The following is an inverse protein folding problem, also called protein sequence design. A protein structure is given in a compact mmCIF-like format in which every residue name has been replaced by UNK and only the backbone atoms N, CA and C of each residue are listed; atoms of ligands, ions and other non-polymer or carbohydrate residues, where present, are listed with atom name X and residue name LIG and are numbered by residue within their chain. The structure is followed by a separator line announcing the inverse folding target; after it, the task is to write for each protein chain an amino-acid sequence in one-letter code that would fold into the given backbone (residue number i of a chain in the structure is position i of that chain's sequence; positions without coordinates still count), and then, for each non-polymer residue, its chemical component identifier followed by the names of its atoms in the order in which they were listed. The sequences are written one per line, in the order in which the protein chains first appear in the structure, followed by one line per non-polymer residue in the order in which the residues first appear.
data_IF_078387100895
#
_entry.id   IF_078387100895
#
_cell.length_a   1.000
_cell.length_b   1.000
_cell.length_c   1.000
_cell.angle_alpha   90.00
_cell.angle_beta   90.00
_cell.angle_gamma   90.00
#
_symmetry.space_group_name_H-M   'P 1'
#
loop_
_entity.id
_entity.type
_entity.pdbx_description
1 polymer ?
#
# COMPACT_ATOMS: atom_id res chain seq x y z
N UNK A 1 3.05 -11.92 1.58
CA UNK A 1 3.78 -10.66 1.41
C UNK A 1 3.41 -9.83 2.37
N UNK A 2 4.10 -9.15 2.62
CA UNK A 2 4.24 -7.89 3.91
C UNK A 2 4.32 -6.60 3.78
N UNK A 3 3.57 -5.71 4.28
CA UNK A 3 3.74 -4.40 3.98
C UNK A 3 4.58 -3.57 5.16
N UNK A 4 5.77 -2.95 5.04
CA UNK A 4 6.12 -1.88 6.58
C UNK A 4 5.27 -1.14 6.52
N UNK A 5 5.10 -0.45 8.07
CA UNK A 5 4.61 0.53 8.74
C UNK A 5 5.47 0.79 9.86
N UNK A 6 5.48 1.98 10.64
CA UNK A 6 5.83 3.04 11.31
C UNK A 6 4.94 3.51 11.91
N UNK A 7 5.39 3.22 13.72
CA UNK A 7 4.50 4.35 14.43
C UNK A 7 5.76 5.34 15.25
N UNK A 8 4.88 6.48 14.61
CA UNK A 8 5.83 8.11 15.53
C UNK A 8 4.51 8.55 17.39
N UNK A 9 5.47 8.12 18.29
CA UNK A 9 4.99 8.82 19.41
C UNK A 9 4.64 10.62 19.29
N UNK A 10 4.25 11.37 18.91
CA UNK A 10 3.54 12.13 18.63
C UNK A 10 2.08 12.68 19.46
N UNK A 11 3.31 13.25 20.93
CA UNK A 11 2.86 13.85 22.16
C UNK A 11 1.71 12.99 22.50
N UNK A 12 0.22 12.80 22.83
CA UNK A 12 -0.43 11.58 23.10
C UNK A 12 -0.82 10.66 22.31
N UNK A 13 -0.68 10.99 21.26
CA UNK A 13 -1.08 10.25 20.07
C UNK A 13 -0.30 9.34 19.47
N UNK A 14 -0.10 7.86 18.97
CA UNK A 14 0.13 7.47 18.09
C UNK A 14 0.48 7.76 16.56
N UNK A 15 1.24 8.66 15.95
CA UNK A 15 1.09 8.20 14.42
C UNK A 15 1.60 6.59 13.57
N UNK A 16 0.43 6.50 13.15
CA UNK A 16 0.42 5.12 11.97
C UNK A 16 0.81 5.79 10.41
N UNK A 17 2.36 5.33 9.90
CA UNK A 17 2.61 5.91 8.62
C UNK A 17 2.79 4.07 8.26
N UNK A 18 2.24 4.36 6.59
CA UNK A 18 2.41 3.08 6.00
C UNK A 18 2.52 3.58 4.67
N UNK A 19 4.26 3.82 4.33
CA UNK A 19 4.52 4.82 2.81
C UNK A 19 4.22 4.36 1.57
N UNK A 20 4.14 3.08 1.41
CA UNK A 20 3.61 2.01 0.37
C UNK A 20 2.35 2.11 0.25
N UNK A 21 1.45 2.40 0.68
CA UNK A 21 -0.23 2.30 1.20
C UNK A 21 -0.69 3.88 0.85
N UNK A 22 0.29 4.99 0.90
CA UNK A 22 -0.44 6.25 1.27
C UNK A 22 -1.09 6.56 2.28
N UNK A 23 -1.16 6.00 3.50
CA UNK A 23 -1.93 5.62 4.50
C UNK A 23 -1.42 6.15 5.97
N UNK A 24 -1.97 7.31 6.34
CA UNK A 24 -1.40 8.00 7.69
C UNK A 24 -2.69 8.28 8.42
N UNK A 25 -2.57 8.00 10.03
CA UNK A 25 -3.42 7.86 11.03
C UNK A 25 -3.20 7.55 12.21
N UNK A 26 -3.93 7.74 13.05
CA UNK A 26 -3.16 8.07 14.54
C UNK A 26 -4.17 7.08 15.33
N UNK A 27 -3.56 6.35 16.26
CA UNK A 27 -4.21 6.07 17.67
C UNK A 27 -3.99 6.90 19.07
N UNK A 28 -4.83 6.54 19.89
CA UNK A 28 -4.69 6.91 21.66
C UNK A 28 -3.50 6.20 22.27
N UNK A 29 -3.09 5.28 21.78
CA UNK A 29 -2.01 3.97 22.22
C UNK A 29 -1.66 2.94 20.92
N UNK A 30 -0.30 2.18 21.48
CA UNK A 30 -0.10 1.20 20.94
C UNK A 30 -0.94 0.39 19.81
N UNK A 31 -1.91 -0.02 21.12
CA UNK A 31 -2.54 -1.08 20.18
C UNK A 31 -3.94 -0.53 19.57
N UNK A 32 -4.56 0.67 20.13
CA UNK A 32 -5.08 1.42 18.81
C UNK A 32 -4.75 1.88 17.63
N UNK A 33 -3.63 2.55 17.61
CA UNK A 33 -2.64 2.47 16.32
C UNK A 33 -2.54 1.32 15.16
N UNK A 34 -2.01 -0.05 15.98
CA UNK A 34 -2.55 -1.02 15.70
C UNK A 34 -4.30 -1.64 14.42
N UNK A 35 -4.89 -1.09 15.40
CA UNK A 35 -6.16 -1.17 15.13
C UNK A 35 -6.61 -0.10 13.83
N UNK A 36 -5.97 1.21 14.08
CA UNK A 36 -6.15 2.36 13.24
C UNK A 36 -5.79 1.55 12.22
N UNK A 37 -4.84 1.39 11.95
CA UNK A 37 -3.76 0.76 10.71
C UNK A 37 -4.57 -0.16 9.81
N UNK A 38 -5.41 -1.26 10.67
CA UNK A 38 -6.04 -2.32 10.00
C UNK A 38 -7.49 -1.70 9.52
N UNK A 39 -8.09 -1.35 10.50
CA UNK A 39 -9.56 -0.84 10.14
C UNK A 39 -9.28 0.43 9.03
N UNK A 40 -8.25 1.33 8.24
CA UNK A 40 -7.90 2.26 7.54
C UNK A 40 -7.64 1.46 6.34
N UNK A 41 -6.72 0.29 6.40
CA UNK A 41 -6.87 -0.31 5.48
C UNK A 41 -7.74 -1.15 4.44
N UNK A 42 -8.67 -1.69 5.77
CA UNK A 42 -10.11 -2.46 5.57
C UNK A 42 -11.09 -1.69 5.19
N UNK A 43 -11.18 -0.24 5.22
CA UNK A 43 -12.46 0.04 5.21
C UNK A 43 -11.96 0.55 3.40
N UNK A 44 -10.76 1.60 3.65
CA UNK A 44 -10.65 2.10 1.86
C UNK A 44 -10.66 0.41 0.69
N UNK A 45 -9.80 -0.48 1.29
CA UNK A 45 -10.63 -1.92 -0.02
C UNK A 45 -11.82 -1.95 -0.27
N UNK A 46 -12.47 -1.88 1.05
CA UNK A 46 -14.36 -1.84 1.04
C UNK A 46 -14.46 -3.18 0.01
N UNK A 47 -14.16 -4.61 0.64
CA UNK A 47 -14.35 -5.74 0.00
C UNK A 47 -14.64 -7.07 1.05
N UNK A 48 -15.97 -7.77 0.86
CA UNK A 48 -16.47 -8.52 1.99
C UNK A 48 -15.59 -9.57 1.82
N UNK A 49 -14.84 -10.12 3.25
CA UNK A 49 -14.04 -10.96 3.25
C UNK A 49 -12.19 -10.54 3.20
N UNK A 50 -12.15 -9.48 2.96
CA UNK A 50 -10.83 -8.95 3.12
C UNK A 50 -10.20 -9.03 4.29
N UNK A 51 -9.08 -9.20 4.84
CA UNK A 51 -8.95 -8.91 6.17
C UNK A 51 -7.59 -8.63 6.23
N UNK A 52 -6.89 -7.68 7.20
CA UNK A 52 -5.80 -7.38 7.31
C UNK A 52 -4.82 -7.91 9.10
N UNK A 53 -4.10 -8.31 8.94
CA UNK A 53 -3.48 -8.77 10.16
C UNK A 53 -2.70 -7.70 9.92
N UNK A 54 -1.88 -6.94 11.17
CA UNK A 54 -0.84 -6.34 11.62
C UNK A 54 0.38 -7.00 12.63
N UNK A 55 1.27 -7.37 12.50
CA UNK A 55 2.77 -8.15 13.49
C UNK A 55 3.26 -7.13 13.61
N UNK A 56 3.59 -6.75 15.21
CA UNK A 56 4.48 -5.84 15.55
C UNK A 56 5.92 -6.19 15.27
N UNK A 57 6.77 -5.22 15.49
CA UNK A 57 8.35 -5.61 15.08
C UNK A 57 8.93 -4.37 15.87
N UNK A 58 10.33 -4.86 15.78
CA UNK A 58 11.23 -3.62 17.21
C UNK A 58 11.23 -2.49 16.25
N UNK A 59 11.84 -1.60 16.91
CA UNK A 59 12.08 0.33 16.54
C UNK A 59 10.68 0.72 16.42
N UNK A 60 9.75 0.17 17.11
CA UNK A 60 8.12 0.63 16.18
C UNK A 60 7.86 0.93 14.76
N UNK A 61 8.38 -0.37 14.98
CA UNK A 61 7.78 -1.13 13.39
C UNK A 61 6.83 -2.10 13.21
N UNK A 62 6.04 -1.68 12.17
CA UNK A 62 5.14 -3.38 12.28
C UNK A 62 5.44 -4.14 10.76
N UNK A 63 4.70 -4.84 10.57
CA UNK A 63 3.97 -5.45 9.28
C UNK A 63 2.76 -5.80 8.82
N UNK A 64 2.24 -5.21 7.79
CA UNK A 64 1.13 -5.20 7.69
C UNK A 64 0.23 -6.43 6.14
N UNK A 65 0.07 -7.92 6.79
CA UNK A 65 -0.49 -8.33 5.52
C UNK A 65 -1.55 -8.72 5.47
N UNK A 66 -2.11 -9.71 4.49
CA UNK A 66 -3.64 -9.37 4.64
C UNK A 66 -3.97 -10.87 3.61
N UNK A 67 -5.74 -11.16 3.32
CA UNK A 67 -5.87 -12.36 2.89
C UNK A 67 -5.65 -12.40 1.81
N UNK A 68 -5.60 -11.31 0.76
CA UNK A 68 -5.24 -11.62 -0.72
C UNK A 68 -4.45 -10.56 -0.51
N UNK A 69 -2.43 -10.81 -1.32
CA UNK A 69 -2.00 -10.38 -1.39
C UNK A 69 -2.43 -9.46 -2.77
N UNK A 70 -2.90 -9.89 -3.76
CA UNK A 70 -2.72 -9.37 -5.10
C UNK A 70 -4.15 -8.11 -5.05
N UNK A 71 -4.76 -8.02 -4.22
CA UNK A 71 -5.61 -7.02 -3.67
C UNK A 71 -5.14 -5.93 -3.13
N UNK A 72 -3.61 -6.40 -2.33
CA UNK A 72 -2.93 -5.29 -1.69
C UNK A 72 -2.49 -4.83 -2.46
N UNK A 73 -1.35 -5.45 -3.35
CA UNK A 73 -0.89 -5.10 -4.53
C UNK A 73 -1.42 -3.69 -5.23
N UNK A 74 -2.76 -4.11 -5.69
CA UNK A 74 -3.40 -3.03 -6.16
C UNK A 74 -3.76 -2.34 -5.44
N UNK A 75 -4.22 -2.45 -4.29
CA UNK A 75 -4.58 -0.75 -3.46
C UNK A 75 -3.25 -0.27 -3.22
N UNK A 76 -1.85 -0.79 -3.15
CA UNK A 76 -0.70 0.08 -3.06
C UNK A 76 -0.42 0.73 -4.37
N UNK A 77 -0.75 0.36 -5.94
CA UNK A 77 -0.58 0.91 -6.79
C UNK A 77 -2.13 2.25 -6.94
N UNK A 78 -2.99 1.62 -6.22
CA UNK A 78 -4.19 3.18 -6.65
C UNK A 78 -3.60 3.90 -5.15
N UNK A 79 -3.46 3.55 -4.36
CA UNK A 79 -3.19 5.04 -3.58
C UNK A 79 -1.79 5.52 -4.07
N UNK A 80 -0.54 5.34 -4.35
CA UNK A 80 0.18 5.72 -5.20
C UNK A 80 -0.28 6.91 -6.24
N UNK A 81 -0.41 6.51 -7.18
CA UNK A 81 -0.85 6.72 -8.26
C UNK A 81 -2.24 8.16 -7.90
N UNK A 82 -2.55 7.65 -6.78
CA UNK A 82 -3.73 8.96 -6.41
C UNK A 82 -3.15 10.45 -5.45
N UNK A 83 -2.35 9.96 -5.13
CA UNK A 83 -1.64 10.51 -4.18
C UNK A 83 -0.46 11.67 -5.02
N UNK A 84 -0.16 10.84 -6.46
CA UNK A 84 0.81 11.93 -7.12
C UNK A 84 -0.11 12.74 -8.26
N UNK A 85 -1.12 12.55 -8.21
CA UNK A 85 -2.88 13.22 -8.93
C UNK A 85 -2.11 12.99 -10.59
N UNK A 86 -1.78 11.43 -10.58
CA UNK A 86 -1.85 11.02 -11.62
C UNK A 86 -3.20 10.39 -12.42
N UNK A 87 -3.36 9.98 -13.53
CA UNK A 87 -4.26 9.70 -13.90
C UNK A 87 -4.04 8.01 -14.42
N UNK A 88 -5.04 7.29 -14.32
CA UNK A 88 -4.67 5.53 -15.08
C UNK A 88 -3.87 5.69 -16.52
N UNK A 89 -4.56 6.51 -17.22
CA UNK A 89 -4.03 6.97 -18.64
C UNK A 89 -2.90 7.18 -18.73
N UNK A 90 -2.22 8.15 -17.69
CA UNK A 90 -0.95 8.79 -17.68
C UNK A 90 -0.01 7.99 -17.06
N UNK A 91 -0.04 7.16 -16.19
CA UNK A 91 0.34 5.83 -15.68
C UNK A 91 0.78 4.85 -16.65
N UNK A 92 -0.52 4.41 -17.60
CA UNK A 92 -0.01 3.57 -18.66
C UNK A 92 0.88 4.55 -19.55
N UNK A 93 0.82 5.79 -20.47
CA UNK A 93 1.60 5.87 -21.19
C UNK A 93 3.31 6.01 -20.28
N UNK A 94 3.42 6.65 -19.13
CA UNK A 94 4.58 6.35 -18.84
C UNK A 94 5.25 4.61 -19.16
N UNK A 95 4.24 3.83 -18.96
CA UNK A 95 5.12 2.53 -19.35
C UNK A 95 5.04 2.36 -20.71
N UNK A 96 4.90 3.36 -21.72
CA UNK A 96 4.94 3.16 -22.82
C UNK A 96 3.37 2.39 -24.15
N UNK A 97 2.35 2.19 -22.86
CA UNK A 97 1.12 1.53 -23.52
C UNK A 97 0.64 2.77 -23.85
N UNK A 98 -0.24 2.44 -25.36
CA UNK A 98 -1.24 3.22 -25.84
C UNK A 98 -2.71 2.96 -25.09
N UNK A 99 -2.20 2.23 -24.46
CA UNK A 99 -4.22 1.39 -23.50
C UNK A 99 -3.75 1.52 -22.11
N UNK A 100 -4.64 1.87 -21.73
CA UNK A 100 -4.66 2.17 -20.00
C UNK A 100 -5.65 0.56 -19.63
N UNK A 101 -5.94 -0.03 -20.40
CA UNK A 101 -6.70 -1.44 -19.72
C UNK A 101 -5.58 -2.08 -18.90
N UNK A 102 -4.35 -2.50 -19.68
CA UNK A 102 -3.22 -3.50 -19.54
C UNK A 102 -2.99 -3.07 -17.56
N UNK A 103 -2.70 -1.23 -17.58
CA UNK A 103 -2.24 -1.11 -16.10
C UNK A 103 -3.29 -1.46 -15.45
N UNK A 104 -5.06 -1.13 -16.34
CA UNK A 104 -5.86 -0.72 -15.15
C UNK A 104 -6.35 -2.24 -14.22
N UNK A 105 -5.77 -3.26 -14.98
CA UNK A 105 -6.41 -4.93 -14.58
C UNK A 105 -5.17 -5.10 -13.43
N UNK A 106 -3.68 -4.47 -13.35
CA UNK A 106 -3.50 -4.70 -11.66
C UNK A 106 -4.10 -3.84 -11.13
N UNK A 107 -4.49 -2.70 -11.12
CA UNK A 107 -5.36 -2.22 -9.90
C UNK A 107 -6.64 -2.14 -9.23
N UNK A 108 -7.04 -2.87 -10.15
CA UNK A 108 -8.48 -3.76 -10.19
C UNK A 108 -8.25 -5.11 -9.17
N UNK A 109 -6.80 -5.59 -8.93
CA UNK A 109 -6.47 -7.12 -8.59
C UNK A 109 -6.80 -8.04 -9.37
N UNK A 110 -7.31 -7.93 -11.03
CA UNK A 110 -7.31 -8.74 -11.68
C UNK A 110 -6.03 -9.76 -12.21
N UNK A 111 -5.17 -9.20 -12.08
CA UNK A 111 -3.69 -9.99 -12.45
C UNK A 111 -2.62 -9.37 -11.21
N UNK A 112 -1.80 -10.22 -11.13
CA UNK A 112 -1.07 -10.08 -9.65
C UNK A 112 0.08 -9.79 -10.51
N UNK A 113 1.10 -8.91 -10.30
CA UNK A 113 2.16 -8.33 -10.97
C UNK A 113 3.18 -9.20 -10.71
N UNK A 114 4.31 -9.76 -11.35
CA UNK A 114 5.38 -10.43 -11.10
C UNK A 114 6.16 -8.82 -9.73
N UNK A 115 7.30 -9.54 -9.18
CA UNK A 115 8.18 -8.41 -8.17
C UNK A 115 8.28 -7.04 -9.39
N UNK A 116 8.90 -7.90 -10.26
CA UNK A 116 9.72 -6.60 -11.44
C UNK A 116 8.83 -6.17 -12.07
N UNK A 117 7.58 -6.77 -12.48
CA UNK A 117 6.82 -6.12 -12.58
C UNK A 117 5.94 -4.64 -12.03
N UNK A 118 5.65 -5.22 -10.74
CA UNK A 118 5.35 -3.88 -9.54
C UNK A 118 6.76 -3.02 -9.24
N UNK A 119 7.75 -3.37 -9.20
CA UNK A 119 8.68 -2.04 -9.67
C UNK A 119 8.81 -1.02 -10.63
N UNK A 120 8.53 -1.47 -11.73
CA UNK A 120 8.18 -0.92 -12.94
C UNK A 120 6.99 -0.25 -13.21
N UNK A 121 5.73 -0.49 -12.45
CA UNK A 121 4.39 -0.05 -12.49
C UNK A 121 4.57 1.01 -11.10
N UNK A 122 5.34 0.72 -10.18
CA UNK A 122 5.93 2.64 -9.40
C UNK A 122 6.44 3.00 -9.59
N UNK A 123 7.55 2.98 -10.63
CA UNK A 123 8.93 3.75 -11.12
C UNK A 123 7.37 4.60 -12.16
N UNK A 124 6.37 3.91 -13.47
CA UNK A 124 5.18 4.22 -13.63
C UNK A 124 4.89 5.51 -13.78
N UNK A 125 4.46 5.25 -11.85
CA UNK A 125 3.48 6.79 -10.94
C UNK A 125 4.59 7.83 -10.53
N UNK A 126 5.84 7.21 -10.25
CA UNK A 126 7.16 8.00 -9.93
C UNK A 126 8.55 7.17 -9.85
N UNK A 127 9.17 8.47 -10.84
CA UNK A 127 10.93 7.74 -11.10
C UNK A 127 11.28 7.08 -9.45
N UNK A 128 11.05 7.88 -8.84
CA UNK A 128 11.98 8.01 -7.39
C UNK A 128 11.43 6.43 -6.45
N UNK A 129 10.11 5.89 -6.69
CA UNK A 129 9.68 4.48 -6.04
C UNK A 129 10.31 3.62 -6.28
N UNK A 130 10.86 2.89 -5.50
CA UNK A 130 11.38 1.74 -4.99
C UNK A 130 11.33 0.44 -4.39
N UNK A 131 10.71 -0.12 -4.45
CA UNK A 131 10.28 -1.56 -3.40
C UNK A 131 11.84 -1.95 -2.62
N UNK A 132 11.89 -1.86 -1.59
CA UNK A 132 12.42 -2.93 -1.25
C UNK A 132 12.36 -4.42 -0.14
N UNK A 133 13.20 -4.96 -0.39
CA UNK A 133 12.91 -6.74 0.19
C UNK A 133 13.80 -6.52 1.53
N UNK A 134 12.98 -7.25 2.36
CA UNK A 134 13.38 -7.55 3.40
C UNK A 134 12.77 -8.83 3.95
N UNK A 135 13.57 -9.65 5.22
CA UNK A 135 13.57 -11.02 5.47
C UNK A 135 12.49 -10.42 6.81
N UNK A 136 11.90 -11.34 7.26
CA UNK A 136 10.92 -11.27 8.58
C UNK A 136 11.93 -12.18 9.61
#
# INVERSE_FOLDING_TARGET
MKIEGKLIRAGKWWAVEIPLLQIYTQGKSRKDAYFMAKDAIESIMDKPGFTVTVTERPADTFMVGSSDDTLLMALALKQQRSSHHLSVREVAKNMGSNSPAAYSRYEQGKVRPSLDKFSQLLKAIDQSLEPVLTVM
#
